data_IF_774859743292
#
_entry.id   IF_774859743292
#
_cell.length_a   1.000
_cell.length_b   1.000
_cell.length_c   1.000
_cell.angle_alpha   90.00
_cell.angle_beta   90.00
_cell.angle_gamma   90.00
#
_symmetry.space_group_name_H-M   'P 1'
#
loop_
_entity.id
_entity.type
_entity.pdbx_description
1 polymer ?
#
# COMPACT_ATOMS: atom_id res chain seq x y z
N UNK A 1 -3.27 2.38 -0.46
CA UNK A 1 -2.38 3.45 -0.69
C UNK A 1 -2.72 4.11 -2.04
N UNK A 2 -2.71 5.52 -2.08
CA UNK A 2 -2.56 6.32 -3.51
C UNK A 2 -1.09 8.08 -3.36
N UNK A 3 -0.75 7.76 -4.57
CA UNK A 3 0.33 9.12 -4.44
C UNK A 3 -0.53 10.35 -4.69
N UNK A 4 -0.55 11.05 -4.00
CA UNK A 4 -0.37 12.65 -4.15
C UNK A 4 0.55 13.17 -4.41
N UNK A 5 0.29 13.92 -6.03
CA UNK A 5 1.43 14.50 -6.36
C UNK A 5 0.95 16.16 -6.96
N UNK A 6 2.10 16.96 -7.18
CA UNK A 6 1.65 18.11 -7.90
C UNK A 6 2.74 18.92 -7.86
N UNK A 7 2.74 20.28 -8.17
CA UNK A 7 3.85 21.59 -8.66
C UNK A 7 3.78 22.33 -7.77
N UNK A 8 4.53 23.12 -7.75
CA UNK A 8 4.63 24.63 -7.03
C UNK A 8 5.58 25.60 -7.68
N UNK A 9 5.00 26.15 -8.60
CA UNK A 9 5.78 27.27 -9.35
C UNK A 9 5.74 28.68 -8.93
N UNK A 10 6.69 29.58 -9.28
CA UNK A 10 7.10 30.99 -9.18
C UNK A 10 6.09 31.13 -10.38
N UNK A 11 5.10 32.09 -10.42
CA UNK A 11 3.76 33.02 -11.22
C UNK A 11 4.41 34.54 -11.15
N UNK A 12 5.77 35.15 -10.62
CA UNK A 12 6.04 36.32 -10.74
C UNK A 12 5.99 36.77 -12.12
N UNK A 13 6.31 37.61 -12.31
CA UNK A 13 6.26 38.03 -13.83
C UNK A 13 7.47 37.95 -14.00
N UNK A 14 8.77 38.16 -13.41
CA UNK A 14 10.41 37.93 -13.64
C UNK A 14 10.83 36.67 -14.15
N UNK A 15 9.63 35.37 -13.85
CA UNK A 15 10.40 33.95 -14.04
C UNK A 15 8.92 33.25 -14.01
N UNK A 16 7.86 33.49 -14.86
CA UNK A 16 6.91 32.27 -14.72
C UNK A 16 7.57 31.14 -15.21
N UNK A 17 6.67 30.07 -13.96
CA UNK A 17 6.59 28.93 -14.33
C UNK A 17 7.46 27.98 -13.85
N UNK A 18 8.70 29.11 -13.81
CA UNK A 18 9.81 28.38 -12.70
C UNK A 18 9.85 27.42 -11.54
N UNK A 19 10.54 26.40 -10.79
CA UNK A 19 10.04 26.12 -9.80
C UNK A 19 10.33 26.98 -8.51
N UNK A 20 9.54 26.86 -7.40
CA UNK A 20 9.25 27.90 -5.76
C UNK A 20 10.60 26.76 -5.14
N UNK A 21 11.30 27.70 -5.02
CA UNK A 21 12.91 26.52 -4.30
C UNK A 21 12.69 27.86 -2.72
N UNK A 22 13.54 26.91 -1.78
CA UNK A 22 13.44 27.10 -0.54
C UNK A 22 14.33 28.76 -0.58
N UNK A 23 13.97 29.48 0.66
CA UNK A 23 14.68 30.95 0.68
C UNK A 23 16.03 30.77 1.13
N UNK A 24 16.18 29.53 1.84
CA UNK A 24 18.23 29.52 1.80
C UNK A 24 18.90 29.08 0.35
N UNK A 25 18.08 28.73 -0.90
CA UNK A 25 18.70 28.19 -1.68
C UNK A 25 18.71 29.28 -2.53
N UNK A 26 17.60 30.24 -2.71
CA UNK A 26 17.22 31.46 -3.35
C UNK A 26 18.18 32.31 -4.64
N UNK A 27 19.56 32.42 -3.30
CA UNK A 27 20.29 32.80 -4.10
C UNK A 27 21.09 32.49 -5.31
N UNK A 28 21.47 31.29 -5.06
CA UNK A 28 22.07 30.24 -5.86
C UNK A 28 21.26 30.14 -7.02
N UNK A 29 19.88 29.87 -6.87
CA UNK A 29 18.95 29.74 -8.08
C UNK A 29 18.67 30.79 -9.02
N UNK A 30 18.75 32.12 -8.18
CA UNK A 30 18.82 33.59 -9.12
C UNK A 30 20.12 33.38 -9.69
N UNK A 31 20.91 33.33 -9.75
CA UNK A 31 22.38 33.39 -10.25
C UNK A 31 22.41 32.27 -11.03
N UNK A 32 21.87 31.33 -11.00
CA UNK A 32 21.68 29.95 -11.89
C UNK A 32 20.79 30.28 -13.11
N UNK A 33 19.17 31.04 -12.86
CA UNK A 33 19.04 31.45 -14.00
C UNK A 33 18.94 33.03 -14.41
N UNK A 34 19.76 33.78 -13.58
CA UNK A 34 20.04 35.20 -14.47
C UNK A 34 21.32 35.68 -14.98
N UNK A 35 22.63 34.79 -14.21
CA UNK A 35 23.74 35.02 -14.42
C UNK A 35 24.28 33.46 -14.94
N UNK A 36 23.92 32.32 -15.75
CA UNK A 36 24.15 31.41 -16.24
C UNK A 36 25.47 31.36 -15.37
N UNK A 37 25.37 30.90 -14.17
CA UNK A 37 25.96 29.84 -13.47
C UNK A 37 25.48 28.49 -13.72
N UNK A 38 26.04 27.85 -13.21
CA UNK A 38 25.67 25.78 -13.08
C UNK A 38 24.58 25.98 -12.47
N UNK A 39 23.62 25.21 -12.36
CA UNK A 39 22.45 24.80 -11.71
C UNK A 39 22.84 23.99 -10.48
N UNK A 40 22.32 24.65 -8.96
CA UNK A 40 22.88 24.37 -7.78
C UNK A 40 22.63 22.71 -7.56
N UNK A 41 23.52 22.16 -7.20
CA UNK A 41 22.98 20.56 -6.93
C UNK A 41 22.11 20.32 -5.52
N UNK A 42 22.13 21.13 -5.06
CA UNK A 42 21.28 20.09 -3.30
C UNK A 42 20.04 21.89 -2.91
N UNK A 43 19.73 22.67 -4.26
CA UNK A 43 18.73 23.67 -3.92
C UNK A 43 17.26 22.54 -3.63
N UNK A 44 16.51 22.74 -2.29
CA UNK A 44 15.21 22.31 -2.31
C UNK A 44 14.70 23.42 -3.01
N UNK A 45 13.44 22.65 -3.15
CA UNK A 45 11.67 23.35 -3.47
C UNK A 45 11.03 23.58 -1.70
N UNK A 46 9.81 24.07 -1.75
CA UNK A 46 9.23 24.45 -0.96
C UNK A 46 8.13 23.51 0.01
N UNK A 47 8.28 23.20 0.80
CA UNK A 47 7.26 22.92 2.08
C UNK A 47 5.79 22.56 1.45
N UNK A 48 5.38 21.90 1.30
CA UNK A 48 3.61 22.00 0.92
C UNK A 48 2.98 20.60 1.89
N UNK A 49 1.89 21.58 2.61
CA UNK A 49 0.98 20.95 3.69
C UNK A 49 0.22 20.28 2.60
N UNK A 50 -0.52 19.11 3.21
CA UNK A 50 -1.40 18.18 2.36
C UNK A 50 -2.76 17.49 3.44
N UNK A 51 -4.03 18.47 3.21
CA UNK A 51 -5.02 17.89 3.71
C UNK A 51 -5.90 17.31 2.88
N UNK A 52 -7.03 16.37 4.05
CA UNK A 52 -8.18 15.79 3.39
C UNK A 52 -9.17 16.06 3.91
N UNK A 53 -10.18 16.26 3.02
CA UNK A 53 -12.01 16.01 3.22
C UNK A 53 -12.66 14.45 3.34
N UNK A 54 -11.93 13.96 3.96
CA UNK A 54 -13.15 12.65 3.95
C UNK A 54 -14.70 12.58 3.34
N UNK A 55 -15.03 11.40 3.30
CA UNK A 55 -16.90 10.68 2.68
C UNK A 55 -17.58 11.46 3.68
N UNK A 56 -17.12 11.68 5.16
CA UNK A 56 -17.96 11.97 6.28
C UNK A 56 -17.76 13.56 6.69
N UNK A 57 -17.03 14.28 5.67
CA UNK A 57 -16.99 15.40 6.03
C UNK A 57 -15.81 15.65 7.03
N UNK A 58 -14.92 14.82 7.63
CA UNK A 58 -13.93 15.26 8.50
C UNK A 58 -13.13 16.15 7.82
N UNK A 59 -12.66 17.21 7.98
CA UNK A 59 -10.76 17.78 7.53
C UNK A 59 -9.96 17.62 8.71
N UNK A 60 -9.01 16.75 7.84
CA UNK A 60 -7.72 16.65 8.26
C UNK A 60 -6.03 16.86 7.65
N UNK A 61 -4.95 16.88 7.93
CA UNK A 61 -3.71 16.71 7.80
C UNK A 61 -3.54 15.57 7.75
N UNK A 62 -2.75 15.13 6.53
CA UNK A 62 -2.34 13.91 6.36
C UNK A 62 -0.82 13.93 6.17
N UNK A 63 -0.34 15.30 6.05
CA UNK A 63 1.35 15.34 6.13
C UNK A 63 1.48 16.67 5.47
N UNK A 64 3.05 16.49 5.42
CA UNK A 64 3.58 17.60 4.46
C UNK A 64 4.46 16.88 3.65
N UNK A 65 4.50 17.50 2.26
CA UNK A 65 5.44 16.98 1.48
C UNK A 65 7.08 18.53 0.98
N UNK A 66 8.01 18.02 0.90
CA UNK A 66 9.06 19.15 0.27
C UNK A 66 9.18 18.97 -1.34
N UNK A 67 8.99 20.11 -1.91
CA UNK A 67 9.00 19.56 -3.13
C UNK A 67 10.23 19.65 -4.12
N UNK A 68 10.92 19.10 -4.97
CA UNK A 68 11.91 19.27 -5.14
C UNK A 68 12.81 20.12 -6.25
N UNK A 69 13.77 20.34 -6.65
CA UNK A 69 14.01 21.51 -7.64
C UNK A 69 13.61 21.76 -8.90
N UNK A 70 12.47 20.50 -9.36
CA UNK A 70 11.96 20.65 -10.63
C UNK A 70 10.52 20.90 -10.06
N UNK A 71 10.24 21.41 -8.98
CA UNK A 71 8.81 22.28 -8.00
C UNK A 71 7.84 21.20 -7.70
N UNK A 72 8.28 20.15 -8.08
CA UNK A 72 7.03 18.37 -7.56
C UNK A 72 7.57 17.79 -6.36
N UNK A 73 6.55 17.98 -5.55
CA UNK A 73 6.25 17.39 -4.44
C UNK A 73 5.31 15.99 -4.63
N UNK A 74 5.73 14.67 -3.47
CA UNK A 74 4.82 13.75 -3.57
C UNK A 74 4.54 13.09 -2.42
N UNK A 75 3.37 12.71 -2.26
CA UNK A 75 3.29 11.92 -0.90
C UNK A 75 1.99 10.58 -0.81
N UNK A 76 2.76 9.52 -0.49
CA UNK A 76 2.38 8.20 0.28
C UNK A 76 1.28 8.24 0.50
N UNK A 77 -0.08 8.29 0.42
CA UNK A 77 -0.95 8.14 2.08
C UNK A 77 -1.98 6.93 1.57
N UNK A 78 -2.51 6.09 2.54
CA UNK A 78 -3.19 5.29 2.71
C UNK A 78 -4.52 5.92 3.24
N UNK A 79 -6.07 5.69 2.46
CA UNK A 79 -7.16 6.47 2.80
C UNK A 79 -7.87 5.58 4.19
N UNK A 80 -8.31 5.52 5.15
CA UNK A 80 -8.81 4.89 6.21
C UNK A 80 -10.41 4.03 5.97
N UNK A 81 -11.20 4.68 4.95
CA UNK A 81 -12.54 4.77 4.61
C UNK A 81 -12.71 4.77 3.32
N UNK A 82 -13.54 3.97 2.59
CA UNK A 82 -14.10 3.70 1.35
C UNK A 82 -14.76 5.06 0.87
N UNK A 83 -14.84 5.29 -0.20
CA UNK A 83 -15.92 6.66 -0.69
C UNK A 83 -14.66 8.24 -1.00
N UNK A 84 -15.15 9.29 -1.45
CA UNK A 84 -15.12 10.44 -1.87
C UNK A 84 -14.30 10.93 -1.05
N UNK A 85 -12.95 11.52 -1.70
CA UNK A 85 -12.35 12.54 -0.40
C UNK A 85 -11.91 13.61 -1.58
N UNK A 86 -12.16 14.83 -1.21
CA UNK A 86 -11.32 16.19 -1.67
C UNK A 86 -10.01 16.15 -0.68
N UNK A 87 -8.99 16.44 -1.60
CA UNK A 87 -7.10 16.60 -1.01
C UNK A 87 -7.38 18.34 -1.32
N UNK A 88 -6.76 18.76 -0.80
CA UNK A 88 -6.20 19.99 -0.53
C UNK A 88 -4.42 20.04 -0.42
N UNK A 89 -3.97 20.39 -1.18
CA UNK A 89 -2.41 20.90 -1.27
C UNK A 89 -2.46 22.60 -0.79
N UNK A 90 -1.80 22.80 0.22
CA UNK A 90 -1.41 23.75 0.91
C UNK A 90 0.24 24.55 0.76
N UNK A 91 0.53 25.44 -0.12
CA UNK A 91 1.66 26.10 0.25
C UNK A 91 1.56 27.56 0.59
N UNK A 92 2.12 27.51 2.32
CA UNK A 92 1.52 28.84 2.92
C UNK A 92 2.75 30.31 2.38
N UNK A 93 2.74 29.87 1.75
CA UNK A 93 4.26 31.45 1.01
C UNK A 93 5.62 30.99 2.28
N UNK A 94 6.37 32.09 1.51
CA UNK A 94 7.55 32.25 2.03
C UNK A 94 8.08 33.88 1.95
N UNK A 95 9.35 34.23 2.20
CA UNK A 95 10.01 35.85 1.94
C UNK A 95 9.79 35.68 0.63
N UNK A 96 10.08 34.61 -0.54
CA UNK A 96 10.52 35.08 -1.70
C UNK A 96 9.32 34.73 -2.87
N UNK A 97 8.11 33.94 -2.28
CA UNK A 97 7.11 33.58 -3.00
C UNK A 97 5.43 33.74 -2.14
N UNK A 98 4.42 34.29 -2.83
CA UNK A 98 3.14 34.18 -2.36
C UNK A 98 2.55 32.94 -1.71
N UNK A 99 1.52 32.55 -1.07
CA UNK A 99 0.51 31.57 -0.63
C UNK A 99 0.30 31.13 -1.99
N UNK A 100 -0.59 30.01 -1.75
CA UNK A 100 -0.99 29.26 -2.96
C UNK A 100 -2.04 28.17 -2.46
N UNK A 101 -2.55 27.42 -2.87
CA UNK A 101 -3.29 25.71 -2.44
C UNK A 101 -3.96 25.92 -4.34
N UNK A 102 -3.95 24.06 -3.86
CA UNK A 102 -4.96 23.86 -5.39
C UNK A 102 -5.65 22.54 -4.01
N UNK A 103 -6.64 21.72 -5.09
CA UNK A 103 -7.54 21.10 -4.80
C UNK A 103 -7.77 19.64 -6.09
N UNK A 104 -7.86 18.59 -5.84
CA UNK A 104 -8.22 17.62 -6.11
C UNK A 104 -9.04 16.27 -5.57
N UNK A 105 -9.63 15.57 -6.46
CA UNK A 105 -10.60 14.70 -5.60
C UNK A 105 -10.38 13.38 -6.09
N UNK A 106 -10.37 12.52 -5.15
CA UNK A 106 -9.97 10.75 -5.62
C UNK A 106 -11.23 10.11 -4.81
N UNK A 107 -11.52 8.69 -5.00
CA UNK A 107 -12.59 7.90 -4.69
C UNK A 107 -12.12 6.63 -4.80
N UNK A 108 -12.29 6.41 -3.04
CA UNK A 108 -11.55 4.74 -2.41
C UNK A 108 -13.07 3.73 -3.12
N UNK A 109 -12.20 3.14 -3.70
CA UNK A 109 -13.47 1.79 -3.38
C UNK A 109 -13.26 0.65 -2.23
N UNK A 110 -14.37 0.24 -1.81
CA UNK A 110 -13.64 -0.83 -0.35
C UNK A 110 -13.24 -2.04 -0.92
N UNK A 111 -12.40 -2.57 -0.62
CA UNK A 111 -11.33 -3.71 -1.03
C UNK A 111 -12.10 -4.96 -0.87
N UNK A 112 -11.89 -5.76 -2.07
CA UNK A 112 -12.93 -6.99 -2.00
C UNK A 112 -12.92 -8.48 -0.71
N UNK A 113 -13.53 -8.64 -0.11
CA UNK A 113 -13.34 -9.50 0.96
C UNK A 113 -12.52 -10.53 0.65
N UNK A 114 -11.26 -11.34 1.47
CA UNK A 114 -10.75 -12.29 0.77
C UNK A 114 -11.77 -13.40 0.98
N UNK A 115 -11.97 -14.77 -0.24
CA UNK A 115 -12.61 -15.52 -0.09
C UNK A 115 -11.66 -16.50 0.99
N UNK A 116 -12.63 -17.54 1.76
CA UNK A 116 -12.07 -17.77 2.24
C UNK A 116 -11.61 -19.15 1.51
N UNK A 117 -10.45 -19.91 2.07
CA UNK A 117 -9.84 -21.37 1.49
C UNK A 117 -10.85 -22.33 1.23
N UNK A 118 -10.85 -23.03 0.16
CA UNK A 118 -11.80 -24.07 0.11
C UNK A 118 -11.58 -25.20 1.28
N UNK A 119 -12.90 -25.83 2.05
CA UNK A 119 -12.84 -26.41 3.13
C UNK A 119 -11.70 -27.73 2.96
N UNK A 120 -10.77 -28.28 3.67
CA UNK A 120 -10.55 -29.18 3.50
C UNK A 120 -10.98 -30.27 3.26
N UNK A 121 -11.22 -31.04 2.28
CA UNK A 121 -11.45 -31.95 1.72
C UNK A 121 -11.11 -33.02 3.17
N UNK A 122 -12.31 -33.73 3.78
CA UNK A 122 -12.52 -34.55 4.66
C UNK A 122 -11.28 -36.01 4.34
N UNK A 123 -11.05 -36.58 4.68
CA UNK A 123 -9.90 -37.57 4.62
C UNK A 123 -10.72 -38.54 4.48
N UNK A 124 -10.44 -39.46 3.69
CA UNK A 124 -11.16 -40.61 3.73
C UNK A 124 -11.19 -41.02 5.09
N UNK A 125 -12.45 -42.53 5.70
CA UNK A 125 -11.87 -42.91 7.10
C UNK A 125 -10.54 -44.48 6.67
N UNK A 126 -9.28 -43.91 6.01
CA UNK A 126 -8.64 -45.05 5.38
C UNK A 126 -8.22 -45.94 7.34
N UNK A 127 -7.98 -44.94 8.45
CA UNK A 127 -7.35 -46.08 9.91
C UNK A 127 -8.88 -46.97 10.06
N UNK A 128 -10.38 -46.48 9.64
CA UNK A 128 -11.49 -47.46 9.97
C UNK A 128 -11.08 -48.82 8.83
N UNK A 129 -10.92 -48.21 7.64
CA UNK A 129 -10.77 -49.75 6.79
C UNK A 129 -9.51 -50.62 7.26
N UNK A 130 -8.40 -50.29 7.26
CA UNK A 130 -7.39 -50.80 7.28
C UNK A 130 -7.77 -51.37 9.04
N UNK A 131 -8.26 -51.07 9.74
CA UNK A 131 -8.81 -51.53 11.27
C UNK A 131 -9.56 -52.73 10.66
N UNK A 132 -10.49 -52.72 10.29
CA UNK A 132 -11.52 -53.54 9.90
C UNK A 132 -10.77 -54.92 8.92
N UNK A 133 -9.89 -53.96 7.78
CA UNK A 133 -9.18 -55.39 7.28
C UNK A 133 -8.23 -56.64 8.04
N UNK A 134 -8.03 -55.45 9.06
CA UNK A 134 -6.62 -56.12 9.92
C UNK A 134 -7.72 -57.37 10.70
N UNK A 135 -8.52 -56.91 11.44
CA UNK A 135 -9.54 -57.98 12.38
C UNK A 135 -9.71 -58.71 11.19
N UNK A 136 -10.20 -58.52 10.03
CA UNK A 136 -10.69 -59.78 9.31
C UNK A 136 -9.65 -60.82 8.83
N UNK A 137 -8.59 -60.33 8.71
CA UNK A 137 -7.32 -60.99 8.47
C UNK A 137 -7.07 -61.80 9.36
N UNK A 138 -7.37 -61.68 10.35
CA UNK A 138 -6.75 -61.84 11.65
C UNK A 138 -7.52 -62.88 12.19
N UNK A 139 -9.18 -63.04 12.16
CA UNK A 139 -9.93 -64.07 12.22
C UNK A 139 -9.99 -65.26 11.23
N UNK A 140 -9.78 -64.95 9.87
CA UNK A 140 -9.52 -65.73 9.09
C UNK A 140 -8.74 -66.96 9.41
N UNK A 141 -7.11 -65.97 9.82
CA UNK A 141 -5.94 -67.04 10.46
C UNK A 141 -6.26 -67.78 11.11
N UNK A 142 -6.95 -67.32 12.26
CA UNK A 142 -7.13 -68.13 13.74
C UNK A 142 -8.04 -69.11 13.29
N UNK A 143 -9.11 -69.21 12.41
CA UNK A 143 -9.90 -70.02 11.99
C UNK A 143 -9.16 -71.36 11.08
N UNK A 144 -8.24 -70.81 10.22
CA UNK A 144 -7.72 -71.61 8.90
C UNK A 144 -6.68 -72.91 10.33
N UNK A 145 -6.14 -72.02 11.40
CA UNK A 145 -5.12 -72.48 12.08
C UNK A 145 -5.93 -73.59 12.98
N UNK A 146 -7.06 -73.20 13.66
CA UNK A 146 -8.25 -74.74 14.28
C UNK A 146 -8.27 -75.33 13.04
N UNK A 147 -8.76 -74.84 11.99
CA UNK A 147 -9.13 -76.33 11.42
C UNK A 147 -8.04 -77.12 10.73
N UNK A 148 -6.49 -76.66 10.68
CA UNK A 148 -5.46 -77.30 10.75
C UNK A 148 -5.38 -78.23 11.77
N UNK A 149 -5.53 -77.64 12.88
CA UNK A 149 -5.30 -78.64 14.11
C UNK A 149 -6.09 -79.44 14.39
N UNK A 150 -7.73 -79.45 13.60
CA UNK A 150 -8.67 -80.39 13.80
C UNK A 150 -8.16 -81.27 12.54
N UNK A 151 -7.80 -81.26 11.61
CA UNK A 151 -7.50 -82.24 10.35
C UNK A 151 -6.24 -83.06 11.06
N UNK A 152 -5.42 -82.26 11.71
CA UNK A 152 -4.15 -83.24 12.11
C UNK A 152 -4.60 -83.97 13.49
N UNK A 153 -5.91 -83.54 14.04
CA UNK A 153 -6.10 -84.47 15.45
C UNK A 153 -6.66 -85.62 15.24
N UNK A 154 -7.15 -85.76 13.43
CA UNK A 154 -8.34 -86.71 13.22
C UNK A 154 -6.86 -88.18 12.51
N UNK A 155 -5.64 -87.63 12.42
CA UNK A 155 -5.04 -88.70 11.84
C UNK A 155 -4.53 -89.73 13.57
#
# INVERSE_FOLDING_TARGET
KVVIEGTVTDESPGQPGTPAISDEDMSAWMEYLHMQKPIPTDAKGVEVSLDVIDANGNFRNIGTATSDMSGVYSLVWEPDIPGHYTIIATYAGSNSYGSSYAETSIYVEEAPTATPPPDTTPAPPTDTYIMGLGIAILAAVIIIGVVLIMMMRKK
#
